data_IF_450456161351
#
_entry.id   IF_450456161351
#
_cell.length_a   1.000
_cell.length_b   1.000
_cell.length_c   1.000
_cell.angle_alpha   90.00
_cell.angle_beta   90.00
_cell.angle_gamma   90.00
#
_symmetry.space_group_name_H-M   'P 1'
#
loop_
_entity.id
_entity.type
_entity.pdbx_description
1 polymer ?
#
# COMPACT_ATOMS: atom_id res chain seq x y z
N UNK A 1 -6.46 -29.42 9.78
CA UNK A 1 -7.40 -29.36 8.91
C UNK A 1 -8.91 -28.14 8.97
N UNK A 2 -9.37 -28.16 10.24
CA UNK A 2 -10.21 -27.35 10.60
C UNK A 2 -10.32 -25.62 10.36
N UNK A 3 -8.77 -24.99 10.69
CA UNK A 3 -8.08 -24.20 10.82
C UNK A 3 -8.34 -23.36 9.03
N UNK A 4 -7.89 -24.51 8.16
CA UNK A 4 -8.04 -24.08 6.84
C UNK A 4 -9.07 -23.56 6.02
N UNK A 5 -9.95 -24.90 6.52
CA UNK A 5 -11.06 -24.34 5.53
C UNK A 5 -12.47 -23.72 6.55
N UNK A 6 -12.19 -23.24 7.43
CA UNK A 6 -12.80 -21.86 8.33
C UNK A 6 -11.55 -21.11 7.36
N UNK A 7 -10.52 -20.40 7.08
CA UNK A 7 -10.21 -19.36 6.65
C UNK A 7 -10.49 -19.08 4.89
N UNK A 8 -10.69 -20.73 4.65
CA UNK A 8 -11.27 -20.48 3.09
C UNK A 8 -12.48 -20.40 3.09
N UNK A 9 -13.41 -20.27 3.97
CA UNK A 9 -14.97 -20.23 4.11
C UNK A 9 -15.45 -18.99 4.71
N UNK A 10 -14.16 -18.21 5.42
CA UNK A 10 -14.26 -16.68 5.32
C UNK A 10 -13.79 -15.71 4.44
N UNK A 11 -12.90 -16.65 3.57
CA UNK A 11 -12.50 -15.61 2.32
C UNK A 11 -13.72 -15.83 1.30
N UNK A 12 -14.54 -16.68 1.17
CA UNK A 12 -15.80 -17.09 0.36
C UNK A 12 -16.35 -15.78 0.60
N UNK A 13 -17.12 -16.06 2.38
CA UNK A 13 -18.05 -14.64 3.05
C UNK A 13 -17.82 -13.95 2.38
N UNK A 14 -16.56 -13.04 2.60
CA UNK A 14 -15.72 -11.83 2.56
C UNK A 14 -16.13 -11.88 1.23
N UNK A 15 -15.80 -12.34 -0.16
CA UNK A 15 -15.87 -11.95 -1.56
C UNK A 15 -17.70 -12.13 -1.27
N UNK A 16 -18.48 -12.71 -0.96
CA UNK A 16 -19.85 -12.73 -1.61
C UNK A 16 -20.54 -11.80 -0.64
N UNK A 17 -19.89 -10.65 0.15
CA UNK A 17 -19.99 -9.62 0.66
C UNK A 17 -19.56 -8.35 -0.05
N UNK A 18 -18.70 -7.69 -0.81
CA UNK A 18 -17.77 -7.45 -1.43
C UNK A 18 -18.55 -6.08 -2.12
N UNK A 19 -19.68 -6.73 -2.43
CA UNK A 19 -21.00 -5.44 -3.27
C UNK A 19 -21.45 -4.68 -2.32
N UNK A 20 -21.85 -4.92 -1.34
CA UNK A 20 -22.52 -4.49 -0.24
C UNK A 20 -21.16 -3.57 0.78
N UNK A 21 -20.36 -3.86 0.36
CA UNK A 21 -19.07 -2.97 1.38
C UNK A 21 -19.37 -1.88 1.09
N UNK A 22 -20.14 -0.49 1.66
CA UNK A 22 -20.10 0.69 1.17
C UNK A 22 -19.08 1.45 1.82
N UNK A 23 -17.80 2.27 1.67
CA UNK A 23 -16.92 2.71 2.24
C UNK A 23 -17.30 4.11 2.06
N UNK A 24 -17.49 4.85 3.16
CA UNK A 24 -17.57 6.13 3.39
C UNK A 24 -16.73 7.15 2.32
N UNK A 25 -17.33 7.74 1.45
CA UNK A 25 -16.21 8.65 0.27
C UNK A 25 -15.16 9.70 0.87
N UNK A 26 -15.52 10.10 2.11
CA UNK A 26 -14.62 10.99 2.98
C UNK A 26 -13.23 10.10 3.60
N UNK A 27 -13.97 8.46 3.78
CA UNK A 27 -12.45 7.47 4.05
C UNK A 27 -11.69 7.20 2.83
N UNK A 28 -12.40 7.01 2.07
CA UNK A 28 -12.10 6.90 0.35
C UNK A 28 -10.88 7.58 0.09
N UNK A 29 -11.27 9.07 0.21
CA UNK A 29 -9.63 9.85 -0.29
C UNK A 29 -8.25 9.32 0.30
N UNK A 30 -8.41 8.85 1.66
CA UNK A 30 -7.48 9.10 2.77
C UNK A 30 -6.53 7.39 1.98
N UNK A 31 -7.43 6.54 1.47
CA UNK A 31 -6.76 4.88 1.46
C UNK A 31 -5.72 4.84 0.90
N UNK A 32 -5.26 5.80 -0.84
CA UNK A 32 -3.76 5.46 -1.16
C UNK A 32 -3.05 5.54 -0.20
N UNK A 33 -2.70 6.96 0.87
CA UNK A 33 -2.01 7.09 1.33
C UNK A 33 -2.19 5.89 3.04
N UNK A 34 -3.05 6.12 3.07
CA UNK A 34 -3.45 4.71 4.38
C UNK A 34 -2.86 3.22 4.30
N UNK A 35 -3.15 2.59 3.02
CA UNK A 35 -2.74 1.54 2.72
C UNK A 35 -1.44 1.26 2.69
N UNK A 36 -1.04 2.21 2.10
CA UNK A 36 1.03 2.20 1.96
C UNK A 36 1.72 2.68 3.34
N UNK A 37 0.60 3.55 4.41
CA UNK A 37 1.24 3.76 5.46
C UNK A 37 1.32 2.89 6.73
N UNK A 38 0.35 1.76 6.45
CA UNK A 38 0.32 -0.04 7.34
C UNK A 38 0.91 -0.75 6.69
N UNK A 39 1.49 -0.16 5.62
CA UNK A 39 2.67 -1.33 4.92
C UNK A 39 4.36 -0.75 5.92
N UNK A 40 4.52 0.32 5.96
CA UNK A 40 5.33 1.19 6.63
C UNK A 40 5.26 0.51 8.61
N UNK A 41 3.96 0.95 8.92
CA UNK A 41 3.72 1.24 10.54
C UNK A 41 4.12 -0.83 10.61
N UNK A 42 3.15 -1.45 9.93
CA UNK A 42 3.27 -3.19 10.68
C UNK A 42 4.34 -3.92 9.73
N UNK A 43 4.47 -3.98 8.14
CA UNK A 43 5.18 -4.72 8.11
C UNK A 43 6.94 -4.59 8.10
N UNK A 44 7.20 -3.35 7.56
CA UNK A 44 8.74 -2.77 7.74
C UNK A 44 8.95 -2.47 8.88
N UNK A 45 8.52 -2.58 9.78
CA UNK A 45 8.65 -2.83 11.17
C UNK A 45 8.59 -4.33 11.70
N UNK A 46 8.32 -4.94 11.25
CA UNK A 46 8.23 -6.76 11.40
C UNK A 46 7.40 -7.12 12.59
N UNK A 47 5.98 -6.28 13.05
CA UNK A 47 5.15 -6.23 13.90
C UNK A 47 4.52 -7.39 13.73
N UNK A 48 4.05 -8.03 11.89
CA UNK A 48 3.51 -8.96 11.66
C UNK A 48 4.05 -9.98 11.21
N UNK A 49 4.67 -10.23 11.24
CA UNK A 49 5.66 -11.67 10.75
C UNK A 49 5.35 -12.50 11.61
N UNK A 50 4.61 -13.74 11.88
CA UNK A 50 4.65 -14.80 12.43
C UNK A 50 5.26 -16.16 11.64
N UNK A 51 6.53 -15.64 10.95
CA UNK A 51 7.71 -16.47 11.08
C UNK A 51 7.55 -17.20 9.14
N UNK A 52 6.25 -16.32 8.97
CA UNK A 52 6.03 -16.55 7.35
C UNK A 52 7.30 -15.52 6.45
N UNK A 53 8.06 -14.65 6.87
CA UNK A 53 8.87 -14.01 5.63
C UNK A 53 8.16 -13.33 4.48
N UNK A 54 6.76 -12.59 4.63
CA UNK A 54 5.96 -12.48 3.76
C UNK A 54 5.98 -10.83 3.74
N UNK A 55 6.89 -10.18 4.69
CA UNK A 55 6.84 -8.75 4.67
C UNK A 55 7.06 -8.04 3.15
N UNK A 56 8.00 -8.11 2.56
CA UNK A 56 8.16 -7.29 1.32
C UNK A 56 7.47 -7.77 0.23
N UNK A 57 6.78 -9.30 0.06
CA UNK A 57 5.42 -9.37 -0.44
C UNK A 57 4.19 -8.87 -0.68
N UNK A 58 4.09 -8.37 1.02
CA UNK A 58 2.93 -7.44 1.46
C UNK A 58 3.26 -6.39 1.09
N UNK A 59 4.16 -5.76 1.05
CA UNK A 59 4.57 -4.16 0.71
C UNK A 59 4.07 -4.39 -0.45
N UNK A 60 4.53 -5.45 -1.32
CA UNK A 60 4.54 -5.27 -3.06
C UNK A 60 3.03 -5.14 -2.94
N UNK A 61 2.53 -5.81 -2.70
CA UNK A 61 1.00 -6.16 -2.59
C UNK A 61 0.33 -4.54 -2.60
N UNK A 62 0.42 -4.07 -0.88
CA UNK A 62 0.25 -2.43 -0.81
C UNK A 62 0.73 -1.72 -1.80
N UNK A 63 1.79 -1.52 -1.98
CA UNK A 63 2.10 -0.78 -3.53
C UNK A 63 0.86 -0.95 -4.56
N UNK A 64 0.61 -2.34 -4.75
CA UNK A 64 -0.10 -2.29 -5.85
C UNK A 64 -1.68 -1.94 -5.34
N UNK A 65 -2.02 -2.08 -4.64
CA UNK A 65 -3.41 -1.58 -3.86
C UNK A 65 -3.66 -0.05 -4.02
N UNK A 66 -2.43 0.85 -3.41
CA UNK A 66 -2.57 1.82 -3.93
C UNK A 66 -2.59 2.41 -5.35
N UNK A 67 -2.14 1.93 -6.29
CA UNK A 67 -2.23 2.11 -7.34
C UNK A 67 -3.20 2.12 -7.85
N UNK A 68 -3.91 0.99 -7.61
CA UNK A 68 -5.54 0.75 -7.95
C UNK A 68 -6.26 1.83 -7.75
N UNK A 69 -5.91 2.22 -5.76
CA UNK A 69 -6.65 3.51 -5.69
C UNK A 69 -6.75 4.88 -6.31
N UNK A 70 -5.21 5.03 -6.46
CA UNK A 70 -5.12 6.19 -7.28
C UNK A 70 -5.24 6.23 -8.92
N UNK A 71 -6.10 5.35 -9.19
CA UNK A 71 -6.75 5.26 -10.18
C UNK A 71 -8.10 5.16 -10.07
N UNK A 72 -8.65 4.71 -9.16
CA UNK A 72 -10.27 5.64 -8.72
C UNK A 72 -10.43 7.07 -8.54
N UNK A 73 -9.37 7.56 -7.67
CA UNK A 73 -9.36 8.85 -7.27
C UNK A 73 -8.98 9.99 -8.40
N UNK A 74 -8.26 9.38 -9.24
CA UNK A 74 -7.78 10.13 -10.95
C UNK A 74 -8.67 11.15 -10.94
N UNK A 75 -9.62 10.63 -12.10
CA UNK A 75 -10.32 11.99 -12.31
C UNK A 75 -10.64 13.13 -11.69
N UNK A 76 -10.90 13.08 -10.30
CA UNK A 76 -10.75 14.32 -9.44
C UNK A 76 -9.21 14.86 -9.29
N UNK A 77 -8.75 14.59 -8.94
CA UNK A 77 -6.80 14.37 -8.72
C UNK A 77 -6.84 15.46 -9.94
N UNK A 78 -6.48 14.75 -11.23
CA UNK A 78 -5.50 15.49 -12.25
C UNK A 78 -5.98 16.82 -12.75
N UNK A 79 -7.62 17.13 -12.27
CA UNK A 79 -7.93 18.69 -12.67
C UNK A 79 -7.43 19.71 -11.81
N UNK A 80 -7.14 19.14 -10.62
CA UNK A 80 -6.12 20.13 -9.30
C UNK A 80 -5.26 19.80 -9.72
N UNK A 81 -4.26 18.77 -9.44
CA UNK A 81 -2.83 18.70 -10.27
C UNK A 81 -2.40 17.63 -10.51
N UNK A 82 -2.22 17.93 -11.61
CA UNK A 82 -2.21 17.38 -13.34
C UNK A 82 -0.46 16.51 -12.51
N UNK A 83 0.62 16.75 -11.60
CA UNK A 83 1.46 16.75 -11.54
C UNK A 83 1.54 15.19 -10.56
N UNK A 84 0.94 15.51 -9.39
CA UNK A 84 0.90 14.35 -8.13
C UNK A 84 0.81 12.79 -8.70
N UNK A 85 -0.69 12.40 -9.81
CA UNK A 85 -0.45 11.52 -10.03
C UNK A 85 0.78 10.81 -10.93
N UNK A 86 1.18 11.50 -11.61
CA UNK A 86 2.88 11.03 -12.52
C UNK A 86 3.76 10.59 -11.33
N UNK A 87 3.71 11.61 -10.36
CA UNK A 87 4.79 11.41 -9.49
C UNK A 87 4.97 10.49 -8.22
N UNK A 88 3.77 9.96 -8.51
CA UNK A 88 3.31 8.98 -6.81
C UNK A 88 3.64 7.96 -7.88
N UNK A 89 3.25 7.71 -8.98
CA UNK A 89 3.45 6.76 -9.71
C UNK A 89 5.14 5.95 -9.74
N UNK A 90 5.83 7.32 -10.67
CA UNK A 90 7.24 7.10 -10.73
C UNK A 90 7.62 6.72 -9.37
N UNK A 91 7.20 7.10 -8.54
CA UNK A 91 7.85 7.03 -6.98
C UNK A 91 7.25 5.74 -6.42
N UNK A 92 6.19 5.22 -6.65
CA UNK A 92 5.67 3.52 -6.84
C UNK A 92 6.17 2.87 -7.59
N UNK A 93 6.83 2.84 -8.72
CA UNK A 93 8.21 2.21 -9.69
C UNK A 93 9.48 2.20 -8.95
N UNK A 94 10.13 3.24 -7.84
CA UNK A 94 11.10 3.33 -7.17
C UNK A 94 10.97 2.50 -6.20
N UNK A 95 9.89 2.53 -5.48
CA UNK A 95 9.81 1.36 -4.67
C UNK A 95 9.63 0.28 -5.08
N UNK A 96 9.02 -0.45 -5.73
CA UNK A 96 8.90 -1.53 -6.52
C UNK A 96 10.41 -2.15 -6.95
N UNK A 97 11.27 -1.42 -7.48
CA UNK A 97 12.84 -1.41 -7.90
C UNK A 97 13.93 -1.96 -6.66
N UNK A 98 13.23 -1.02 -5.65
CA UNK A 98 14.32 -1.32 -4.20
C UNK A 98 13.27 -2.36 -3.66
N UNK A 99 12.10 -3.18 -3.92
CA UNK A 99 11.65 -4.05 -3.44
C UNK A 99 12.28 -5.52 -4.01
N UNK A 100 12.06 -5.38 -5.45
CA UNK A 100 12.93 -5.99 -6.14
C UNK A 100 14.62 -6.56 -5.61
N UNK A 101 15.35 -5.78 -5.47
CA UNK A 101 16.28 -5.73 -5.26
C UNK A 101 16.65 -6.29 -3.34
N UNK A 102 15.44 -6.81 -2.77
CA UNK A 102 15.63 -7.18 -1.68
C UNK A 102 15.29 -9.19 -1.46
N UNK A 103 15.34 -9.34 -3.09
CA UNK A 103 15.14 -10.82 -3.36
C UNK A 103 16.56 -11.68 -3.68
N UNK A 104 16.77 -12.66 -3.55
CA UNK A 104 17.66 -13.64 -3.49
C UNK A 104 17.14 -15.04 -4.43
N UNK A 105 17.89 -14.97 -5.40
CA UNK A 105 17.30 -15.87 -6.45
C UNK A 105 15.93 -16.22 -6.92
N UNK A 106 15.28 -14.83 -7.33
CA UNK A 106 13.45 -14.45 -7.47
C UNK A 106 12.84 -14.86 -6.45
N UNK A 107 13.23 -14.95 -5.27
CA UNK A 107 12.60 -15.17 -3.44
C UNK A 107 12.74 -14.13 -2.95
N UNK A 108 11.77 -14.03 -2.74
CA UNK A 108 11.30 -12.89 -0.83
C UNK A 108 12.37 -13.46 -0.26
N UNK A 109 13.28 -12.74 0.54
CA UNK A 109 13.89 -12.86 2.20
C UNK A 109 12.98 -12.50 3.19
N UNK A 110 13.11 -13.18 3.80
CA UNK A 110 12.45 -12.50 5.39
C UNK A 110 12.82 -11.39 5.80
N UNK A 111 12.20 -10.65 6.09
CA UNK A 111 12.79 -8.69 6.80
C UNK A 111 14.50 -9.35 7.85
N UNK A 112 14.33 -10.03 8.28
CA UNK A 112 15.39 -10.04 9.33
C UNK A 112 17.15 -10.67 8.82
N UNK A 113 16.81 -10.89 7.11
CA UNK A 113 17.74 -11.32 6.54
C UNK A 113 18.42 -11.09 5.61
N UNK A 114 17.67 -9.65 5.21
CA UNK A 114 17.87 -8.10 4.17
C UNK A 114 19.40 -7.48 5.12
N UNK A 115 19.84 -7.04 4.33
CA UNK A 115 21.10 -6.37 4.64
C UNK A 115 20.63 -4.76 4.46
N UNK A 116 20.81 -4.44 6.10
CA UNK A 116 20.23 -3.09 6.51
C UNK A 116 20.41 -1.87 5.69
N UNK A 117 21.48 -1.66 4.64
CA UNK A 117 21.38 -1.21 3.68
C UNK A 117 20.20 -1.21 2.62
N UNK A 118 20.05 -2.24 2.42
CA UNK A 118 18.75 -2.38 1.09
C UNK A 118 17.78 -1.95 2.07
N UNK A 119 17.34 -2.42 3.49
CA UNK A 119 16.28 -2.27 3.81
C UNK A 119 15.73 -0.56 4.17
N UNK A 120 16.90 0.14 4.31
CA UNK A 120 17.05 1.52 4.66
C UNK A 120 16.53 2.30 2.68
N UNK A 121 17.16 1.14 1.97
CA UNK A 121 16.76 1.50 0.62
C UNK A 121 14.74 2.07 0.22
N UNK A 122 14.80 0.76 1.22
CA UNK A 122 13.21 0.45 0.92
C UNK A 122 12.21 1.23 1.50
N UNK A 123 12.65 1.49 2.91
CA UNK A 123 11.73 2.49 3.67
C UNK A 123 11.92 3.68 3.28
N UNK A 124 12.96 4.64 2.91
CA UNK A 124 12.83 5.44 1.84
C UNK A 124 12.38 5.52 0.70
N UNK A 125 12.41 5.22 -0.06
CA UNK A 125 11.54 4.92 -1.08
C UNK A 125 9.63 5.05 -0.89
N UNK A 126 9.76 4.18 0.08
CA UNK A 126 8.40 3.79 0.82
C UNK A 126 7.67 5.13 1.12
N UNK A 127 8.75 5.69 1.94
CA UNK A 127 8.52 7.25 2.99
C UNK A 127 8.14 8.54 1.88
N UNK A 128 9.20 8.47 0.95
CA UNK A 128 9.12 9.40 -0.24
C UNK A 128 7.39 9.33 -0.89
N UNK A 129 6.85 8.28 -1.07
CA UNK A 129 5.89 8.51 -2.09
C UNK A 129 4.43 8.35 -0.94
N UNK A 130 4.81 7.89 0.36
CA UNK A 130 3.73 8.50 1.61
C UNK A 130 3.54 10.54 1.51
N UNK A 131 4.74 10.53 1.19
CA UNK A 131 5.15 12.21 1.62
C UNK A 131 4.13 13.10 0.27
N UNK A 132 4.05 12.61 -0.86
CA UNK A 132 3.30 12.59 -2.03
C UNK A 132 1.37 12.16 -1.82
N UNK A 133 1.80 11.03 -1.67
CA UNK A 133 0.17 11.03 -1.44
C UNK A 133 -0.46 11.65 -0.18
N UNK A 134 0.15 12.33 0.78
CA UNK A 134 -0.49 12.98 1.59
C UNK A 134 -1.17 14.06 1.43
N UNK A 135 -0.78 14.74 -0.07
CA UNK A 135 -1.57 16.04 -0.73
C UNK A 135 -2.73 15.66 -1.52
N UNK A 136 -3.06 13.91 -1.38
CA UNK A 136 -4.62 13.37 -2.53
C UNK A 136 -6.06 13.62 -1.44
N UNK A 137 -5.65 13.73 0.12
CA UNK A 137 -6.83 14.17 0.84
C UNK A 137 -7.22 15.61 0.59
N UNK A 138 -6.25 16.65 1.00
CA UNK A 138 -6.81 18.63 0.58
C UNK A 138 -7.12 18.73 -0.54
N UNK A 139 -6.62 17.49 -1.95
CA UNK A 139 -7.38 17.94 -2.82
C UNK A 139 -8.81 17.79 -2.98
N UNK A 140 -9.03 17.03 -2.36
CA UNK A 140 -10.47 15.96 -2.50
C UNK A 140 -11.28 16.17 -1.45
N UNK A 141 -11.00 17.13 -0.02
CA UNK A 141 -11.57 17.55 0.97
C UNK A 141 -13.09 18.41 0.17
N UNK A 142 -13.95 18.63 0.76
CA UNK A 142 -14.48 20.06 0.51
C UNK A 142 -14.47 20.82 1.28
N UNK A 143 -14.15 22.01 1.25
CA UNK A 143 -13.87 23.00 2.16
C UNK A 143 -14.62 23.46 3.25
N UNK A 144 -14.62 22.98 4.52
CA UNK A 144 -15.55 23.69 5.13
C UNK A 144 -15.65 24.99 5.65
N UNK A 145 -17.25 25.00 5.34
CA UNK A 145 -17.56 26.71 5.81
C UNK A 145 -17.06 27.39 6.41
N UNK A 146 -16.26 28.69 6.44
CA UNK A 146 -16.36 28.90 7.53
C UNK A 146 -17.10 30.70 7.58
#
# INVERSE_FOLDING_TARGET
>A
MAVLDAISASVADLRGHLDKVMTEPKDFINRPHEVLEDMLRFQLMGYTDQGGGAEYAEVQAGAAATRALLDQVAPLVAPRDPGLLPKAKAQLDALEAALRATQADGKWQPLADVAPQRRRVVAGALGEVLETLADVPPLLELPTRR
#
